data_IF_128085757744
#
_entry.id   IF_128085757744
#
_cell.length_a   1.000
_cell.length_b   1.000
_cell.length_c   1.000
_cell.angle_alpha   90.00
_cell.angle_beta   90.00
_cell.angle_gamma   90.00
#
_symmetry.space_group_name_H-M   'P 1'
#
loop_
_entity.id
_entity.type
_entity.pdbx_description
1 polymer ?
#
# COMPACT_ATOMS: atom_id res chain seq x y z
N UNK A 1 -7.56 -20.53 -22.91
CA UNK A 1 -7.03 -20.07 -22.04
C UNK A 1 -7.40 -21.33 -20.86
N UNK A 2 -6.39 -21.73 -20.09
CA UNK A 2 -6.94 -22.58 -19.06
C UNK A 2 -6.84 -21.90 -17.58
N UNK A 3 -7.59 -22.94 -16.70
CA UNK A 3 -7.91 -22.38 -15.55
C UNK A 3 -7.04 -22.10 -14.60
N UNK A 4 -5.59 -22.89 -14.88
CA UNK A 4 -4.26 -22.34 -14.23
C UNK A 4 -3.67 -21.09 -14.80
N UNK A 5 -4.11 -20.56 -16.05
CA UNK A 5 -3.64 -19.30 -16.21
C UNK A 5 -4.37 -17.74 -15.49
N UNK A 6 -5.65 -18.02 -14.93
CA UNK A 6 -6.53 -17.46 -14.82
C UNK A 6 -6.30 -17.72 -13.07
N UNK A 7 -5.73 -18.01 -12.53
CA UNK A 7 -5.36 -18.66 -11.02
C UNK A 7 -3.91 -18.20 -10.94
N UNK A 8 -3.13 -17.62 -12.00
CA UNK A 8 -1.51 -17.52 -11.87
C UNK A 8 -2.04 -16.05 -12.02
N UNK A 9 -2.66 -15.31 -13.06
CA UNK A 9 -3.10 -13.82 -13.03
C UNK A 9 -3.28 -13.54 -11.60
N UNK A 10 -4.38 -14.08 -11.03
CA UNK A 10 -5.26 -13.71 -9.69
C UNK A 10 -4.28 -13.39 -8.26
N UNK A 11 -3.11 -14.53 -8.72
CA UNK A 11 -2.09 -14.99 -7.72
C UNK A 11 -1.27 -13.51 -7.88
N UNK A 12 -0.53 -13.33 -9.38
CA UNK A 12 0.10 -12.50 -9.56
C UNK A 12 -0.47 -10.77 -8.86
N UNK A 13 -2.05 -10.78 -9.19
CA UNK A 13 -2.35 -9.52 -9.04
C UNK A 13 -2.33 -8.98 -7.53
N UNK A 14 -2.53 -10.20 -6.65
CA UNK A 14 -2.71 -10.06 -5.38
C UNK A 14 -1.22 -9.49 -4.73
N UNK A 15 -0.30 -10.66 -5.50
CA UNK A 15 1.15 -10.20 -4.87
C UNK A 15 1.40 -8.02 -5.04
N UNK A 16 1.16 -8.02 -6.40
CA UNK A 16 1.35 -6.73 -6.88
C UNK A 16 0.72 -5.67 -5.82
N UNK A 17 -0.24 -6.39 -5.40
CA UNK A 17 -1.50 -4.84 -4.51
C UNK A 17 -0.30 -5.06 -3.09
N UNK A 18 -0.39 -6.26 -2.40
CA UNK A 18 0.41 -6.73 -1.38
C UNK A 18 2.07 -5.75 -1.68
N UNK A 19 2.61 -5.98 -2.42
CA UNK A 19 4.51 -5.29 -2.71
C UNK A 19 3.62 -3.41 -2.71
N UNK A 20 3.33 -3.24 -3.55
CA UNK A 20 2.60 -1.62 -3.38
C UNK A 20 2.00 -1.33 -2.15
N UNK A 21 1.11 -2.24 -1.54
CA UNK A 21 0.57 -1.19 -0.39
C UNK A 21 1.20 -1.22 0.99
N UNK A 22 2.19 -2.19 0.98
CA UNK A 22 3.02 -3.06 2.05
C UNK A 22 3.91 -1.60 2.94
N UNK A 23 4.48 -0.72 1.97
CA UNK A 23 5.11 0.65 2.32
C UNK A 23 4.10 1.51 3.43
N UNK A 24 3.33 1.40 2.55
CA UNK A 24 1.54 2.65 3.05
C UNK A 24 1.22 1.94 4.26
N UNK A 25 0.89 0.62 4.44
CA UNK A 25 0.21 0.34 5.16
C UNK A 25 1.48 0.15 6.56
N UNK A 26 2.35 -0.28 6.67
CA UNK A 26 3.69 -0.48 7.68
C UNK A 26 3.70 1.12 8.25
N UNK A 27 3.84 2.00 7.27
CA UNK A 27 4.18 3.42 8.08
C UNK A 27 2.81 4.00 8.73
N UNK A 28 1.71 3.35 8.15
CA UNK A 28 0.44 3.77 8.58
C UNK A 28 0.31 3.13 10.07
N UNK A 29 0.33 1.87 10.48
CA UNK A 29 0.55 1.21 11.45
C UNK A 29 1.48 1.66 12.19
N UNK A 30 2.64 1.54 12.20
CA UNK A 30 3.75 2.23 13.04
C UNK A 30 3.32 3.71 13.44
N UNK A 31 2.56 4.90 12.89
CA UNK A 31 1.86 6.45 13.51
C UNK A 31 1.06 5.74 13.96
N UNK A 32 0.14 5.42 13.51
CA UNK A 32 -1.33 4.40 14.54
C UNK A 32 -0.87 4.19 15.55
N UNK A 33 -0.11 3.30 15.87
CA UNK A 33 0.09 2.98 17.11
C UNK A 33 0.88 3.93 18.19
N UNK A 34 1.93 4.86 17.69
CA UNK A 34 2.60 5.62 18.42
C UNK A 34 1.30 6.68 18.94
N UNK A 35 0.54 7.31 17.88
CA UNK A 35 -0.66 8.03 18.41
C UNK A 35 -1.15 7.43 19.29
N UNK A 36 -1.60 5.98 19.06
CA UNK A 36 -2.56 5.45 20.24
C UNK A 36 -2.28 5.17 21.43
N UNK A 37 -1.09 4.78 21.51
CA UNK A 37 -0.10 5.27 22.90
C UNK A 37 -0.39 6.62 23.63
N UNK A 38 -0.01 7.92 22.99
CA UNK A 38 -0.15 8.96 23.81
C UNK A 38 -1.49 9.48 23.69
N UNK A 39 -2.83 8.67 23.15
CA UNK A 39 -3.69 9.40 23.32
C UNK A 39 -4.01 8.80 24.69
N UNK A 40 -3.50 7.32 24.65
CA UNK A 40 -4.02 6.49 26.13
C UNK A 40 -3.08 7.14 27.51
N UNK A 41 -1.75 6.99 27.12
CA UNK A 41 -1.41 7.81 28.25
C UNK A 41 -1.45 9.23 28.67
N UNK A 42 -2.13 10.03 27.71
CA UNK A 42 -2.26 11.23 28.32
C UNK A 42 -3.80 11.66 28.75
N UNK A 43 -4.76 10.07 28.03
CA UNK A 43 -6.67 10.35 28.46
C UNK A 43 -7.08 11.70 27.71
N UNK A 44 -5.84 11.90 26.66
CA UNK A 44 -7.00 13.00 25.84
C UNK A 44 -7.43 12.09 24.19
N UNK A 45 -8.39 11.84 23.90
CA UNK A 45 -8.98 11.47 23.23
C UNK A 45 -9.41 12.13 21.93
N UNK A 46 -9.03 12.99 21.76
CA UNK A 46 -9.27 14.41 20.69
C UNK A 46 -9.63 13.38 19.29
N UNK A 47 -10.42 13.33 18.68
CA UNK A 47 -10.41 12.53 17.34
C UNK A 47 -9.55 13.41 16.22
N UNK A 48 -9.20 14.81 16.09
CA UNK A 48 -8.45 15.44 15.35
C UNK A 48 -6.54 15.28 16.01
N UNK A 49 -6.48 14.74 16.41
CA UNK A 49 -4.96 14.77 17.22
C UNK A 49 -4.86 13.35 16.32
N UNK A 50 -5.34 12.63 16.15
CA UNK A 50 -4.68 11.36 15.23
C UNK A 50 -4.96 11.73 14.05
N UNK A 51 -5.74 12.53 13.40
CA UNK A 51 -6.07 13.08 12.16
C UNK A 51 -4.83 13.44 11.28
N UNK A 52 -4.22 14.53 11.83
CA UNK A 52 -3.41 15.47 11.23
C UNK A 52 -2.13 14.84 11.21
N UNK A 53 -1.30 14.34 12.00
CA UNK A 53 -0.51 13.11 12.08
C UNK A 53 -0.16 12.11 11.11
N UNK A 54 -1.29 11.51 11.61
CA UNK A 54 -1.58 10.32 10.26
C UNK A 54 -1.49 10.41 8.95
N UNK A 55 -2.19 11.83 8.50
CA UNK A 55 -1.92 12.20 6.84
C UNK A 55 -0.99 12.61 6.43
N UNK A 56 0.00 13.67 7.33
CA UNK A 56 1.53 14.07 6.89
C UNK A 56 2.44 12.97 6.89
N UNK A 57 2.23 11.56 7.82
CA UNK A 57 3.18 10.27 7.55
C UNK A 57 2.90 9.84 6.27
N UNK A 58 1.11 9.49 5.99
CA UNK A 58 0.80 9.09 4.84
C UNK A 58 1.47 9.72 3.61
N UNK A 59 1.13 10.90 3.42
CA UNK A 59 1.88 12.08 2.42
C UNK A 59 3.46 11.82 2.08
N UNK A 60 4.30 11.82 3.12
CA UNK A 60 5.55 11.30 3.31
C UNK A 60 6.07 10.02 2.51
N UNK A 61 4.89 9.31 3.23
CA UNK A 61 5.56 7.75 2.16
C UNK A 61 4.90 8.08 0.67
N UNK A 62 3.78 8.56 0.71
CA UNK A 62 3.68 8.95 -0.99
C UNK A 62 4.76 9.61 -1.62
N UNK A 63 5.14 10.87 -0.81
CA UNK A 63 6.56 11.53 -1.94
C UNK A 63 7.66 10.34 -1.66
N UNK A 64 8.08 9.27 -0.95
CA UNK A 64 9.64 8.89 -0.41
C UNK A 64 9.15 8.22 -1.95
N UNK A 65 8.12 7.00 -1.35
CA UNK A 65 7.48 5.57 -2.18
C UNK A 65 6.87 5.89 -3.35
N UNK A 66 5.99 6.78 -3.80
CA UNK A 66 5.47 7.15 -4.97
C UNK A 66 6.05 6.52 -5.89
N UNK A 67 6.91 7.34 -6.83
CA UNK A 67 7.85 6.69 -7.67
C UNK A 67 7.81 5.26 -7.53
N UNK A 68 8.47 4.77 -6.60
CA UNK A 68 8.44 2.97 -6.59
C UNK A 68 6.69 2.28 -6.87
N UNK A 69 6.03 2.91 -6.30
CA UNK A 69 4.93 2.02 -6.33
C UNK A 69 4.40 2.04 -8.14
N UNK A 70 4.66 3.28 -8.42
CA UNK A 70 4.23 3.73 -9.76
C UNK A 70 5.36 2.89 -10.86
N UNK A 71 6.46 2.32 -10.56
CA UNK A 71 7.04 1.52 -11.43
C UNK A 71 6.28 0.20 -11.29
N UNK A 72 6.40 -0.44 -10.20
CA UNK A 72 5.86 -1.25 -9.84
C UNK A 72 4.36 -1.91 -10.60
N UNK A 73 3.46 -1.02 -10.35
CA UNK A 73 2.44 -0.69 -10.78
C UNK A 73 2.37 -1.16 -12.48
N UNK A 74 3.43 0.03 -13.41
CA UNK A 74 3.74 0.13 -14.49
C UNK A 74 4.57 -1.56 -15.03
N UNK A 75 5.20 -1.69 -14.40
CA UNK A 75 5.73 -3.11 -14.98
C UNK A 75 4.43 -3.84 -14.39
N UNK A 76 4.02 -4.18 -13.72
CA UNK A 76 2.70 -5.40 -13.69
C UNK A 76 1.97 -5.08 -14.99
N UNK A 77 1.80 -3.75 -15.25
CA UNK A 77 0.18 -3.52 -16.10
C UNK A 77 1.30 -4.27 -18.04
N UNK A 78 2.43 -3.71 -17.69
CA UNK A 78 3.08 -4.21 -19.08
C UNK A 78 3.54 -5.89 -18.97
N UNK A 79 3.64 -6.46 -17.98
CA UNK A 79 3.31 -7.86 -17.83
C UNK A 79 1.83 -8.48 -18.61
N UNK A 80 0.95 -7.86 -18.04
CA UNK A 80 -0.33 -8.60 -18.42
C UNK A 80 -0.57 -8.29 -20.18
N UNK A 81 0.39 -6.97 -20.15
CA UNK A 81 -0.02 -6.91 -22.01
C UNK A 81 0.90 -7.66 -22.75
N UNK A 82 2.37 -8.47 -22.09
CA UNK A 82 3.00 -9.08 -22.89
C UNK A 82 2.10 -10.65 -23.04
N UNK A 83 1.52 -10.78 -21.13
CA UNK A 83 1.04 -12.30 -21.98
C UNK A 83 -0.20 -12.00 -22.63
N UNK A 84 -0.72 -11.10 -22.78
CA UNK A 84 -2.27 -10.97 -23.55
C UNK A 84 -1.83 -10.90 -25.36
N UNK A 85 -0.54 -10.69 -25.20
CA UNK A 85 -0.01 -10.34 -26.80
C UNK A 85 0.52 -11.98 -27.30
N UNK A 86 0.86 -12.66 -26.47
CA UNK A 86 1.79 -14.02 -26.59
C UNK A 86 0.40 -15.07 -26.29
N UNK A 87 -0.77 -14.53 -26.61
CA UNK A 87 -1.90 -15.73 -26.75
C UNK A 87 -2.61 -15.79 -28.05
#
# INVERSE_FOLDING_TARGET
MTDVTILTIMRDSIMAILIVSAPLLGVAMIVGLIISIFQTTTSLQEQTLTFVPKIIAIFAVLIIFGAWMIRTLVNYTNHIFMMIEKL
#
